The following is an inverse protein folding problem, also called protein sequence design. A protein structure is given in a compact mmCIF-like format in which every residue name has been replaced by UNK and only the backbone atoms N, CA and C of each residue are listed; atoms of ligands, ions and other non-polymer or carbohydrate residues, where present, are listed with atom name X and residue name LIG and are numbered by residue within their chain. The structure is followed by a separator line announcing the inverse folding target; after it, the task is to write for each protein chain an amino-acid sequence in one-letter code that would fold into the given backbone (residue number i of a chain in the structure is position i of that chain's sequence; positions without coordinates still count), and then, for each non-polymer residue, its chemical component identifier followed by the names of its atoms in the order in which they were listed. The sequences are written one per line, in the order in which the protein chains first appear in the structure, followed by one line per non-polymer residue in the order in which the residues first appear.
data_IF_204492763648
#
_entry.id   IF_204492763648
#
_cell.length_a   1.000
_cell.length_b   1.000
_cell.length_c   1.000
_cell.angle_alpha   90.00
_cell.angle_beta   90.00
_cell.angle_gamma   90.00
#
_symmetry.space_group_name_H-M   'P 1'
#
loop_
_entity.id
_entity.type
_entity.pdbx_description
1 polymer ?
#
# COMPACT_ATOMS: atom_id res chain seq x y z
N UNK A 1 8.26 -7.36 21.57
CA UNK A 1 6.91 -7.62 21.37
C UNK A 1 6.32 -8.12 22.43
N UNK A 2 5.14 -7.30 22.97
CA UNK A 2 4.55 -7.99 23.94
C UNK A 2 4.51 -9.04 24.75
N UNK A 3 4.16 -9.77 25.75
CA UNK A 3 3.60 -11.05 25.99
C UNK A 3 2.46 -11.26 26.03
N UNK A 4 1.57 -12.04 25.57
CA UNK A 4 0.11 -11.82 25.64
C UNK A 4 -0.41 -13.14 26.03
N UNK A 5 -1.18 -14.05 26.77
CA UNK A 5 -1.49 -15.28 26.86
C UNK A 5 -3.55 -15.16 26.31
N UNK A 6 -3.19 -14.52 25.91
CA UNK A 6 -5.26 -14.57 25.24
C UNK A 6 -5.54 -15.77 24.36
N UNK A 7 -4.12 -16.12 23.75
CA UNK A 7 -4.61 -16.85 22.71
C UNK A 7 -4.07 -18.53 22.97
N UNK A 8 -3.43 -19.09 23.94
CA UNK A 8 -2.85 -19.64 24.48
C UNK A 8 -3.92 -20.81 24.66
N UNK A 9 -3.05 -21.98 23.99
CA UNK A 9 -4.71 -23.38 23.76
C UNK A 9 -6.09 -23.09 23.05
N UNK A 10 -6.18 -21.40 22.55
CA UNK A 10 -7.53 -21.36 22.14
C UNK A 10 -7.45 -21.69 20.21
N UNK A 11 -8.32 -22.20 20.18
CA UNK A 11 -8.71 -23.25 18.85
C UNK A 11 -8.85 -21.61 17.79
N UNK A 12 -7.76 -21.10 16.74
CA UNK A 12 -8.08 -20.06 16.38
C UNK A 12 -8.29 -20.58 14.45
N UNK A 13 -9.46 -20.21 13.71
CA UNK A 13 -9.21 -20.34 12.43
C UNK A 13 -8.90 -19.11 11.46
N UNK A 14 -8.05 -19.22 10.54
CA UNK A 14 -7.40 -18.52 9.94
C UNK A 14 -7.68 -18.74 8.43
N UNK A 15 -9.31 -17.59 7.67
CA UNK A 15 -9.79 -17.86 6.54
C UNK A 15 -8.74 -17.14 5.49
N UNK A 16 -8.83 -17.94 4.81
CA UNK A 16 -7.62 -17.21 3.30
C UNK A 16 -6.36 -16.83 3.54
N UNK A 17 -5.39 -17.26 2.73
CA UNK A 17 -3.86 -17.48 3.19
C UNK A 17 -3.16 -15.81 2.87
N UNK A 18 -3.18 -15.71 1.31
CA UNK A 18 -2.05 -14.60 0.98
C UNK A 18 -1.24 -14.03 1.92
N UNK A 19 -0.64 -12.77 1.59
CA UNK A 19 0.58 -12.68 2.63
C UNK A 19 0.36 -12.72 4.10
N UNK A 20 -0.88 -11.84 4.48
CA UNK A 20 -1.64 -12.06 5.71
C UNK A 20 -1.95 -13.09 6.61
N UNK A 21 -2.71 -13.78 5.45
CA UNK A 21 -3.45 -14.82 6.54
C UNK A 21 -1.96 -15.63 6.94
N UNK A 22 -0.91 -16.07 6.01
CA UNK A 22 0.44 -16.56 6.47
C UNK A 22 1.04 -16.02 7.63
N UNK A 23 0.91 -15.16 7.44
CA UNK A 23 1.91 -13.95 8.86
C UNK A 23 0.69 -13.81 10.18
N UNK A 24 -0.71 -14.06 10.07
CA UNK A 24 -1.49 -14.37 11.23
C UNK A 24 -1.30 -15.45 11.62
N UNK A 25 -1.34 -16.67 10.67
CA UNK A 25 -1.60 -17.78 11.41
C UNK A 25 -0.23 -18.18 11.76
N UNK A 26 1.19 -17.79 11.23
CA UNK A 26 2.68 -18.34 11.93
C UNK A 26 2.55 -17.65 13.53
N UNK A 27 1.74 -16.23 13.39
CA UNK A 27 1.75 -15.38 14.86
C UNK A 27 1.06 -16.00 16.23
N UNK A 28 -0.15 -16.46 15.32
CA UNK A 28 -1.03 -17.14 16.31
C UNK A 28 -0.49 -18.62 17.03
N UNK A 29 0.13 -18.99 15.74
CA UNK A 29 0.88 -20.29 16.69
C UNK A 29 1.96 -20.06 17.48
N UNK A 30 2.87 -19.23 17.05
CA UNK A 30 3.64 -18.68 18.24
C UNK A 30 3.31 -18.01 19.44
N UNK A 31 1.87 -17.33 19.93
CA UNK A 31 1.43 -17.26 20.57
C UNK A 31 0.81 -18.47 21.33
N UNK A 32 0.59 -19.54 21.32
CA UNK A 32 0.56 -20.86 21.29
C UNK A 32 -1.10 -21.53 20.69
N UNK A 33 -1.63 -20.34 20.33
CA UNK A 33 -2.91 -20.73 19.52
C UNK A 33 -3.31 -22.11 18.76
N UNK A 34 -4.23 -22.63 18.81
CA UNK A 34 -4.15 -24.23 18.04
C UNK A 34 -4.51 -23.28 16.67
N UNK A 35 -3.80 -23.72 15.64
CA UNK A 35 -4.29 -22.65 14.58
C UNK A 35 -4.51 -23.95 13.64
N UNK A 36 -5.94 -23.40 12.52
CA UNK A 36 -6.49 -23.94 11.67
C UNK A 36 -6.63 -23.34 10.39
N UNK A 37 -6.09 -23.48 9.63
CA UNK A 37 -6.28 -22.39 7.87
C UNK A 37 -7.02 -22.95 6.87
N UNK A 38 -8.27 -22.39 6.76
CA UNK A 38 -9.12 -23.02 5.28
C UNK A 38 -8.61 -22.03 4.29
N UNK A 39 -8.14 -22.38 2.61
CA UNK A 39 -7.77 -21.93 1.69
C UNK A 39 -9.01 -22.16 0.40
N UNK A 40 -9.31 -21.57 0.13
CA UNK A 40 -10.24 -21.58 -1.42
C UNK A 40 -9.46 -22.67 -2.34
N UNK A 41 -7.74 -22.24 -1.96
CA UNK A 41 -7.04 -23.12 -3.31
C UNK A 41 -6.78 -24.39 -3.36
N UNK A 42 -6.65 -25.15 -4.48
CA UNK A 42 -6.08 -27.02 -4.16
C UNK A 42 -4.54 -26.89 -3.39
N UNK A 43 -4.63 -27.99 -2.47
CA UNK A 43 -3.36 -27.62 -1.63
C UNK A 43 -1.95 -28.02 -2.30
N UNK A 44 -2.39 -28.95 -3.33
CA UNK A 44 -0.75 -29.09 -4.14
C UNK A 44 -0.44 -27.74 -5.47
N UNK A 45 -1.62 -27.08 -5.51
CA UNK A 45 -0.93 -25.26 -5.81
C UNK A 45 -1.31 -24.49 -4.68
N UNK A 46 -0.83 -24.70 -3.42
CA UNK A 46 -0.66 -24.03 -2.47
C UNK A 46 0.79 -23.90 -1.62
N UNK A 47 1.51 -23.72 -1.92
CA UNK A 47 2.89 -23.04 -1.40
C UNK A 47 3.10 -22.70 0.19
N UNK A 48 2.14 -21.73 0.22
CA UNK A 48 2.08 -21.32 1.65
C UNK A 48 1.12 -22.41 2.21
N UNK A 49 0.33 -23.03 1.98
CA UNK A 49 -0.33 -24.13 2.72
C UNK A 49 0.60 -24.94 3.27
N UNK A 50 1.23 -25.51 2.53
CA UNK A 50 2.06 -27.09 2.21
C UNK A 50 3.07 -26.64 3.29
N UNK A 51 3.90 -25.49 3.45
CA UNK A 51 4.59 -24.57 4.53
C UNK A 51 4.53 -24.74 5.60
N UNK A 52 2.60 -24.53 6.09
CA UNK A 52 2.27 -23.70 7.44
C UNK A 52 2.16 -25.80 7.67
N UNK A 53 1.33 -26.69 6.80
CA UNK A 53 1.42 -27.98 7.36
C UNK A 53 2.32 -28.48 7.78
N UNK A 54 4.10 -28.51 7.19
CA UNK A 54 5.25 -28.44 7.60
C UNK A 54 5.66 -28.00 9.53
N UNK A 55 5.07 -27.02 9.16
CA UNK A 55 5.04 -26.28 10.16
C UNK A 55 4.44 -26.48 11.65
N UNK A 56 3.69 -27.66 11.51
CA UNK A 56 2.66 -28.50 12.54
C UNK A 56 1.44 -27.50 12.42
N UNK A 57 0.98 -26.67 11.70
CA UNK A 57 -0.37 -26.29 11.68
C UNK A 57 -1.37 -26.67 10.60
N UNK A 58 -2.40 -27.09 11.09
CA UNK A 58 -3.78 -27.66 10.32
C UNK A 58 -4.05 -27.25 9.13
N UNK A 59 -4.30 -27.54 7.94
CA UNK A 59 -4.45 -26.74 7.04
C UNK A 59 -5.91 -27.22 6.51
N UNK A 60 -7.11 -26.79 5.14
CA UNK A 60 -8.01 -27.34 4.90
C UNK A 60 -7.86 -26.14 3.13
N UNK A 61 -7.94 -27.51 2.24
CA UNK A 61 -7.84 -26.53 0.95
C UNK A 61 -8.75 -26.54 -0.09
N UNK A 62 -9.12 -26.56 -0.67
CA UNK A 62 -9.90 -26.55 -1.98
C UNK A 62 -11.10 -26.73 -1.93
N UNK A 63 -11.83 -25.54 -0.99
CA UNK A 63 -13.19 -25.97 -0.27
C UNK A 63 -13.12 -25.07 1.00
N UNK A 64 -14.09 -24.93 1.12
CA UNK A 64 -15.39 -24.30 2.33
C UNK A 64 -16.07 -25.06 3.23
N UNK A 65 -15.68 -25.86 3.90
CA UNK A 65 -16.54 -27.07 4.79
C UNK A 65 -17.47 -25.92 5.94
N UNK A 66 -18.31 -25.62 5.82
CA UNK A 66 -18.92 -24.93 6.78
C UNK A 66 -18.97 -25.80 8.51
N UNK A 67 -18.84 -26.98 8.47
CA UNK A 67 -19.18 -28.38 9.34
C UNK A 67 -17.72 -27.93 10.54
N UNK A 68 -16.74 -27.35 9.68
CA UNK A 68 -15.19 -26.83 10.28
C UNK A 68 -15.43 -25.71 11.42
N UNK A 69 -16.56 -24.96 11.61
CA UNK A 69 -16.92 -23.97 12.50
C UNK A 69 -17.78 -24.97 13.45
N UNK A 70 -18.26 -25.70 13.37
CA UNK A 70 -18.38 -26.73 14.32
C UNK A 70 -17.72 -27.33 15.79
N UNK A 71 -16.31 -26.82 14.90
CA UNK A 71 -15.52 -27.13 15.74
C UNK A 71 -15.56 -25.65 17.06
N UNK A 72 -15.05 -26.19 18.55
CA UNK A 72 -14.96 -25.12 19.20
C UNK A 72 -13.69 -23.68 18.65
N UNK A 73 -13.93 -23.50 17.63
CA UNK A 73 -12.89 -21.56 17.28
C UNK A 73 -13.65 -21.11 18.37
N UNK A 74 -12.31 -19.82 19.09
CA UNK A 74 -12.97 -18.69 19.60
C UNK A 74 -12.44 -17.55 18.81
N UNK A 75 -11.81 -17.63 17.60
CA UNK A 75 -11.76 -16.56 16.58
C UNK A 75 -11.20 -16.95 15.45
N UNK A 76 -12.10 -16.40 15.00
CA UNK A 76 -11.30 -16.49 13.21
C UNK A 76 -11.10 -14.78 12.68
N UNK A 77 -9.82 -15.32 12.16
CA UNK A 77 -8.96 -14.17 11.55
C UNK A 77 -8.55 -13.87 9.98
N UNK A 78 -9.31 -13.43 9.25
CA UNK A 78 -10.29 -13.55 7.98
C UNK A 78 -9.19 -12.42 7.22
N UNK A 79 -8.66 -12.85 5.87
CA UNK A 79 -8.26 -12.39 4.84
C UNK A 79 -9.01 -11.43 4.64
N UNK A 80 -8.73 -9.85 4.41
CA UNK A 80 -9.38 -8.57 4.54
C UNK A 80 -10.34 -8.25 3.27
N UNK A 81 -9.99 -9.09 2.27
CA UNK A 81 -10.31 -8.99 0.83
C UNK A 81 -11.99 -9.83 0.95
N UNK A 82 -11.60 -10.89 1.79
CA UNK A 82 -13.12 -11.68 1.94
C UNK A 82 -14.26 -11.56 2.17
N UNK A 83 -15.38 -11.18 1.55
CA UNK A 83 -16.72 -10.83 1.87
C UNK A 83 -17.23 -11.08 3.46
N UNK A 84 -18.28 -10.14 3.83
CA UNK A 84 -18.34 -10.62 5.30
C UNK A 84 -20.31 -11.09 4.87
N UNK A 85 -20.45 -10.95 3.39
CA UNK A 85 -21.87 -12.02 3.01
C UNK A 85 -20.86 -13.88 2.67
N UNK A 86 -19.87 -13.92 2.51
CA UNK A 86 -19.17 -15.22 2.66
C UNK A 86 -19.83 -16.26 3.26
N UNK A 87 -20.23 -17.56 2.93
CA UNK A 87 -20.81 -18.54 4.11
C UNK A 87 -20.09 -18.88 5.22
N UNK A 88 -18.98 -18.86 5.55
CA UNK A 88 -17.95 -19.46 6.74
C UNK A 88 -18.17 -18.08 7.77
N UNK A 89 -17.56 -17.05 6.57
CA UNK A 89 -17.92 -15.50 7.68
C UNK A 89 -18.99 -15.20 8.59
N UNK A 90 -20.28 -15.54 7.61
CA UNK A 90 -21.47 -15.45 8.16
C UNK A 90 -21.53 -16.56 9.30
N UNK A 91 -21.41 -17.68 9.04
CA UNK A 91 -21.61 -18.57 9.55
C UNK A 91 -20.71 -18.63 11.22
N UNK A 92 -19.26 -18.26 11.21
CA UNK A 92 -19.26 -17.78 12.42
C UNK A 92 -19.48 -16.78 13.03
N UNK A 93 -19.92 -15.74 12.67
CA UNK A 93 -20.52 -14.58 13.14
C UNK A 93 -22.22 -14.99 13.79
N UNK A 94 -22.90 -15.83 12.74
CA UNK A 94 -24.14 -16.72 13.46
C UNK A 94 -23.86 -17.27 14.83
N UNK A 95 -22.50 -17.86 15.00
CA UNK A 95 -22.13 -19.02 16.23
C UNK A 95 -21.83 -17.99 17.36
N UNK A 96 -21.52 -16.49 17.07
CA UNK A 96 -20.86 -15.54 18.10
C UNK A 96 -19.21 -15.64 18.04
N UNK A 97 -18.49 -15.68 17.12
CA UNK A 97 -17.37 -15.91 17.07
C UNK A 97 -16.65 -15.08 16.52
N UNK A 98 -15.89 -13.99 17.31
CA UNK A 98 -15.69 -13.14 16.68
C UNK A 98 -14.41 -13.19 15.31
N UNK A 99 -14.71 -12.26 14.73
CA UNK A 99 -14.17 -12.24 13.21
C UNK A 99 -13.07 -10.87 13.33
N UNK A 100 -12.26 -10.97 12.90
CA UNK A 100 -10.90 -10.31 13.08
C UNK A 100 -9.85 -10.01 11.73
N UNK A 101 -9.28 -9.03 11.46
CA UNK A 101 -8.17 -9.43 10.93
C UNK A 101 -6.66 -8.80 11.08
N UNK A 102 -5.84 -8.93 10.36
CA UNK A 102 -4.55 -8.91 10.84
C UNK A 102 -3.83 -8.09 11.63
N UNK A 103 -4.68 -7.49 11.10
CA UNK A 103 -4.08 -5.92 11.91
C UNK A 103 -4.53 -5.75 13.65
N UNK A 104 -5.89 -6.23 13.94
CA UNK A 104 -5.34 -6.45 15.45
C UNK A 104 -4.73 -7.46 15.74
N UNK A 105 -4.85 -8.34 15.77
CA UNK A 105 -3.65 -8.73 16.44
C UNK A 105 -2.23 -8.38 16.17
N UNK A 106 -1.77 -7.76 15.40
CA UNK A 106 -0.48 -6.59 15.24
C UNK A 106 -0.91 -5.32 16.32
N UNK A 107 -1.64 -5.33 16.31
CA UNK A 107 -1.85 -4.23 17.63
C UNK A 107 -1.66 -4.76 18.77
N UNK A 108 -2.55 -5.86 19.13
CA UNK A 108 -2.39 -6.64 20.26
C UNK A 108 -1.08 -7.05 20.78
N UNK A 109 -0.17 -7.53 19.95
CA UNK A 109 1.50 -7.50 19.86
C UNK A 109 2.50 -6.43 20.09
N UNK A 110 1.64 -5.52 19.16
CA UNK A 110 2.97 -4.11 19.09
C UNK A 110 3.49 -3.43 20.45
N UNK A 111 4.84 -3.29 20.62
CA UNK A 111 5.09 -2.79 21.82
C UNK A 111 5.18 -0.92 21.53
N UNK A 112 5.23 -1.04 20.09
CA UNK A 112 5.30 0.58 19.30
C UNK A 112 3.99 1.27 19.45
N UNK A 113 3.87 2.56 19.48
CA UNK A 113 3.05 3.18 19.02
C UNK A 113 2.31 2.74 17.76
N UNK A 114 1.11 3.47 17.36
CA UNK A 114 0.95 2.96 15.67
C UNK A 114 0.46 4.78 15.35
N UNK A 115 0.76 5.13 14.52
CA UNK A 115 -0.08 5.54 13.06
C UNK A 115 -0.84 5.11 12.48
N UNK A 116 -1.76 5.64 11.96
CA UNK A 116 -2.78 4.31 11.16
C UNK A 116 -2.92 5.12 10.14
N UNK A 117 -3.13 4.68 8.75
CA UNK A 117 -3.16 5.93 7.76
C UNK A 117 -4.38 4.87 7.00
N UNK A 118 -5.57 5.80 6.37
CA UNK A 118 -6.59 5.28 5.70
C UNK A 118 -7.32 6.42 4.91
N UNK A 119 -8.31 6.16 3.65
CA UNK A 119 -9.15 6.98 3.14
C UNK A 119 -9.32 6.31 1.52
N UNK A 120 -9.44 6.42 0.85
CA UNK A 120 -10.15 6.91 -0.74
C UNK A 120 -8.65 6.24 -1.24
N UNK A 121 -7.65 7.57 -1.20
CA UNK A 121 -7.01 7.85 -1.90
C UNK A 121 -5.79 8.56 -1.55
N UNK A 122 -4.52 8.66 -1.76
CA UNK A 122 -3.25 9.03 -1.28
C UNK A 122 -2.80 8.81 -0.10
N UNK A 123 -3.32 6.88 0.32
CA UNK A 123 -3.09 6.44 1.69
C UNK A 123 -1.22 6.12 1.41
N UNK A 124 -1.33 5.76 0.36
CA UNK A 124 0.54 5.18 0.44
C UNK A 124 1.56 6.27 -0.24
N UNK A 125 1.46 7.23 -0.69
CA UNK A 125 2.17 8.18 -0.84
C UNK A 125 1.98 9.11 0.79
N UNK A 126 1.52 9.28 1.71
CA UNK A 126 1.01 10.03 2.66
C UNK A 126 1.60 8.98 3.80
N UNK A 127 1.53 7.73 3.66
CA UNK A 127 1.98 6.80 4.48
C UNK A 127 3.62 6.46 4.45
N UNK A 128 4.44 6.82 3.29
CA UNK A 128 5.54 6.62 2.92
C UNK A 128 6.05 8.20 3.42
N UNK A 129 5.73 9.21 3.46
CA UNK A 129 5.96 10.19 3.50
C UNK A 129 6.14 10.88 4.94
N UNK A 130 5.29 10.14 5.97
CA UNK A 130 5.01 9.82 7.41
C UNK A 130 6.56 9.42 7.27
N UNK A 131 6.72 7.89 7.33
CA UNK A 131 7.65 7.13 7.38
C UNK A 131 9.18 8.01 7.63
N UNK A 132 9.16 8.34 6.25
CA UNK A 132 10.06 9.33 5.95
C UNK A 132 11.06 10.19 6.60
N UNK A 133 10.00 11.40 6.75
CA UNK A 133 9.87 12.43 8.02
C UNK A 133 10.34 11.78 8.84
N UNK A 134 9.56 11.06 9.75
CA UNK A 134 10.11 10.69 11.24
C UNK A 134 11.44 9.83 11.15
N UNK A 135 11.94 9.26 10.10
CA UNK A 135 13.67 8.69 10.10
C UNK A 135 14.17 9.83 9.90
N UNK A 136 14.53 10.68 9.16
CA UNK A 136 14.59 12.37 8.86
C UNK A 136 14.78 12.91 10.01
N UNK A 137 14.19 12.62 10.11
CA UNK A 137 13.92 14.07 11.96
C UNK A 137 14.18 12.89 13.09
N UNK A 138 15.37 11.63 12.75
CA UNK A 138 15.65 11.34 14.16
C UNK A 138 14.80 10.11 15.01
N UNK A 139 13.57 9.85 14.59
CA UNK A 139 12.81 9.19 15.08
C UNK A 139 13.00 7.47 14.32
N UNK A 140 12.26 6.33 14.28
CA UNK A 140 11.93 5.21 14.02
C UNK A 140 10.93 4.68 13.40
N UNK A 141 10.48 5.45 12.16
CA UNK A 141 8.98 5.36 11.37
C UNK A 141 9.15 3.90 10.70
N UNK A 142 8.11 2.48 10.99
CA UNK A 142 8.87 1.64 10.52
C UNK A 142 7.18 1.62 9.72
N UNK A 143 7.38 0.74 8.55
CA UNK A 143 6.15 0.90 7.44
C UNK A 143 5.55 -0.52 7.97
N UNK A 144 4.54 -0.44 7.57
CA UNK A 144 3.34 -1.63 7.78
C UNK A 144 1.99 -1.60 7.13
N UNK A 145 1.58 -2.87 7.20
CA UNK A 145 0.08 -3.17 6.66
C UNK A 145 -0.13 -3.29 5.24
N UNK A 146 -1.14 -2.54 4.77
CA UNK A 146 -1.24 -2.33 3.14
C UNK A 146 0.11 -2.04 2.28
N UNK A 147 1.41 -1.57 2.75
CA UNK A 147 2.32 -1.54 2.08
C UNK A 147 3.53 -2.16 2.44
N UNK A 148 4.66 -2.28 2.00
CA UNK A 148 6.05 -3.07 2.95
C UNK A 148 5.87 -4.72 2.79
N UNK A 149 5.37 -4.98 4.66
CA UNK A 149 5.08 -6.03 5.07
C UNK A 149 4.23 -5.77 6.00
N UNK A 150 3.57 -7.01 5.89
CA UNK A 150 2.16 -7.63 7.01
C UNK A 150 2.39 -6.75 8.15
N UNK A 151 1.33 -6.45 8.51
CA UNK A 151 1.89 -5.50 10.03
C UNK A 151 2.15 -6.87 11.47
N UNK A 152 1.37 -7.72 11.58
CA UNK A 152 1.55 -9.11 11.99
C UNK A 152 3.24 -9.47 12.42
N UNK A 153 3.41 -9.25 10.70
CA UNK A 153 5.38 -9.47 11.00
C UNK A 153 6.49 -8.69 11.05
N UNK A 154 5.80 -7.29 11.08
CA UNK A 154 6.52 -5.97 11.49
C UNK A 154 6.68 -5.73 13.18
N UNK A 155 4.92 -5.84 13.83
CA UNK A 155 4.91 -5.85 14.84
C UNK A 155 6.01 -7.26 16.33
N UNK A 156 6.60 -8.07 15.49
CA UNK A 156 7.09 -8.73 16.02
C UNK A 156 8.31 -8.50 16.41
N UNK A 157 8.77 -7.11 15.13
CA UNK A 157 10.27 -6.57 15.72
C UNK A 157 10.09 -5.33 16.05
N UNK A 158 9.39 -4.70 15.90
CA UNK A 158 9.49 -3.28 16.30
C UNK A 158 9.32 -3.39 18.55
N UNK A 159 9.79 -1.95 18.83
CA UNK A 159 9.82 -1.87 19.83
C UNK A 159 9.41 -0.68 20.68
N UNK A 160 9.09 -0.33 21.57
CA UNK A 160 8.32 1.08 22.04
C UNK A 160 9.06 2.38 21.97
N UNK A 161 10.30 2.25 21.08
CA UNK A 161 11.27 3.21 20.58
C UNK A 161 10.60 3.38 19.20
N UNK A 162 10.22 2.38 18.44
CA UNK A 162 9.69 2.93 17.06
C UNK A 162 8.50 3.19 16.77
N UNK A 163 7.95 3.79 16.21
CA UNK A 163 6.41 4.18 15.48
C UNK A 163 6.25 2.95 14.13
N UNK A 164 5.15 2.35 14.45
CA UNK A 164 4.25 1.64 13.31
C UNK A 164 3.73 2.66 12.12
N UNK A 165 4.12 2.93 11.50
CA UNK A 165 3.52 3.79 10.05
C UNK A 165 2.47 2.86 9.21
N UNK A 166 1.54 2.84 9.43
CA UNK A 166 0.50 1.95 8.94
C UNK A 166 -0.54 1.82 8.09
N UNK A 167 -0.57 1.22 6.86
CA UNK A 167 -1.29 1.76 5.87
C UNK A 167 -2.35 0.59 6.16
N UNK A 168 -3.87 1.44 6.11
CA UNK A 168 -4.94 0.30 6.64
C UNK A 168 -5.78 1.05 5.38
N UNK A 169 -6.43 -0.43 4.89
CA UNK A 169 -8.29 -0.38 4.12
C UNK A 169 -8.97 -0.07 4.69
N UNK A 170 -10.26 0.15 4.28
CA UNK A 170 -11.42 -0.07 4.60
C UNK A 170 -11.87 -1.69 5.34
N UNK A 171 -11.34 -2.60 4.43
CA UNK A 171 -11.14 -3.83 4.76
C UNK A 171 -10.82 -4.82 6.03
N UNK A 172 -9.63 -3.93 5.93
CA UNK A 172 -8.73 -4.05 7.32
C UNK A 172 -9.70 -4.06 8.28
N UNK A 173 -9.74 -2.54 8.43
CA UNK A 173 -10.81 -1.75 9.54
C UNK A 173 -12.16 -2.31 9.74
N UNK A 174 -13.12 -3.41 9.00
CA UNK A 174 -14.18 -4.04 9.76
C UNK A 174 -14.15 -4.91 10.60
N UNK A 175 -12.56 -5.58 10.61
CA UNK A 175 -12.58 -6.36 11.74
C UNK A 175 -11.66 -6.16 12.52
N UNK A 176 -11.48 -4.84 13.33
CA UNK A 176 -10.45 -4.33 14.88
C UNK A 176 -11.59 -4.25 15.78
N UNK A 177 -11.02 -4.37 17.07
CA UNK A 177 -11.79 -4.71 17.87
C UNK A 177 -11.32 -3.31 18.82
N UNK A 178 -9.97 -4.19 19.19
CA UNK A 178 -9.03 -3.26 20.64
C UNK A 178 -7.85 -2.24 19.80
N UNK A 179 -7.65 -2.65 18.25
CA UNK A 179 -6.46 -1.20 17.46
C UNK A 179 -7.07 -0.24 18.45
N UNK A 180 -6.16 0.75 18.69
CA UNK A 180 -6.28 2.03 19.27
C UNK A 180 -4.77 2.45 18.25
N UNK A 181 -4.86 3.22 17.36
CA UNK A 181 -4.10 4.61 16.75
C UNK A 181 -3.84 5.30 17.90
N UNK A 182 -2.71 6.29 17.93
CA UNK A 182 -2.17 7.21 19.18
C UNK A 182 -2.33 8.18 17.83
N UNK A 183 -1.89 8.24 16.60
CA UNK A 183 -2.48 9.02 15.53
C UNK A 183 -3.00 8.37 14.66
N UNK A 184 -3.97 9.19 14.49
CA UNK A 184 -4.78 8.24 12.94
C UNK A 184 -4.84 9.53 12.31
N UNK A 185 -5.06 9.04 10.32
CA UNK A 185 -5.38 10.19 9.38
C UNK A 185 -6.27 9.32 8.44
N UNK A 186 -7.41 9.73 7.65
CA UNK A 186 -8.11 9.40 6.83
C UNK A 186 -7.87 10.92 5.72
N UNK A 187 -7.34 10.55 4.82
CA UNK A 187 -7.07 11.56 3.39
C UNK A 187 -7.70 12.36 3.00
N UNK A 188 -8.80 11.57 2.26
CA UNK A 188 -10.35 11.95 1.70
C UNK A 188 -10.99 10.15 1.94
N UNK A 189 -12.56 10.47 1.94
CA UNK A 189 -13.45 9.81 1.96
C UNK A 189 -14.31 10.52 0.58
N UNK A 190 -14.43 9.38 -0.93
CA UNK A 190 -15.50 9.14 -1.49
C UNK A 190 -15.55 7.81 -2.00
N UNK A 191 -16.57 7.51 -2.86
CA UNK A 191 -17.10 6.49 -3.00
C UNK A 191 -16.11 5.08 -3.82
N UNK A 192 -15.99 4.41 -2.91
CA UNK A 192 -14.71 3.71 -3.58
C UNK A 192 -15.32 2.27 -2.77
N UNK A 193 -14.71 0.77 -3.61
CA UNK A 193 -15.32 -0.62 -2.91
C UNK A 193 -16.63 -0.47 -2.62
N UNK A 194 -17.83 -0.04 -3.27
CA UNK A 194 -18.77 -0.21 -2.85
C UNK A 194 -19.70 -1.19 -3.36
N UNK A 195 -18.69 -2.27 -4.70
CA UNK A 195 -18.88 -3.35 -4.53
C UNK A 195 -18.78 -4.35 -3.47
N UNK A 196 -17.61 -4.04 -2.55
CA UNK A 196 -17.99 -5.09 -1.59
C UNK A 196 -18.75 -4.39 0.01
N UNK A 197 -18.55 -2.71 -0.27
CA UNK A 197 -19.86 -2.39 1.13
C UNK A 197 -21.22 -1.89 0.84
N UNK A 198 -21.33 -2.05 0.05
CA UNK A 198 -22.95 -2.53 -0.48
C UNK A 198 -23.33 -1.26 -1.14
N UNK A 199 -22.87 0.36 -0.08
CA UNK A 199 -23.20 1.50 0.23
C UNK A 199 -21.95 2.44 0.59
N UNK A 200 -22.10 4.21 0.44
CA UNK A 200 -20.81 4.59 0.64
C UNK A 200 -20.83 5.22 1.95
N UNK A 201 -22.21 4.77 2.81
CA UNK A 201 -22.40 4.70 4.50
C UNK A 201 -21.58 4.15 4.89
N UNK A 202 -21.65 2.79 4.65
CA UNK A 202 -21.09 1.45 5.18
C UNK A 202 -19.55 1.90 5.00
N UNK A 203 -19.00 2.33 3.86
CA UNK A 203 -17.80 2.52 2.86
C UNK A 203 -16.80 3.24 4.48
N UNK A 204 -17.69 4.06 4.48
CA UNK A 204 -17.48 5.26 5.79
C UNK A 204 -17.46 5.04 7.08
N UNK A 205 -18.09 4.30 7.41
CA UNK A 205 -18.23 3.39 8.61
C UNK A 205 -17.18 2.34 8.67
N UNK A 206 -16.79 1.78 7.81
CA UNK A 206 -15.72 0.71 7.78
C UNK A 206 -14.34 1.52 8.21
N UNK A 207 -14.08 2.85 7.65
CA UNK A 207 -13.04 3.50 7.76
C UNK A 207 -13.14 4.16 8.70
N UNK A 208 -14.46 5.00 9.61
CA UNK A 208 -14.09 5.00 11.03
C UNK A 208 -14.18 4.79 11.98
N UNK A 209 -13.90 3.34 12.02
CA UNK A 209 -13.60 2.40 12.88
C UNK A 209 -12.06 2.61 13.82
N UNK A 210 -11.52 3.10 12.41
CA UNK A 210 -9.89 3.71 13.21
C UNK A 210 -10.65 4.30 14.32
N UNK A 211 -11.00 4.60 14.54
CA UNK A 211 -10.91 5.81 15.79
C UNK A 211 -12.18 5.38 17.21
N UNK A 212 -12.11 4.13 16.95
CA UNK A 212 -12.96 3.96 17.81
C UNK A 212 -12.73 3.34 19.15
N UNK A 213 -11.41 3.40 19.53
CA UNK A 213 -11.20 2.84 20.47
C UNK A 213 -9.83 4.28 21.01
N UNK A 214 -10.30 5.51 20.02
CA UNK A 214 -9.00 6.90 20.34
C UNK A 214 -9.82 7.46 21.78
N UNK A 215 -9.50 8.32 22.30
CA UNK A 215 -9.28 8.79 23.54
C UNK A 215 -8.91 10.42 22.94
N UNK A 216 -9.33 11.04 24.34
CA UNK A 216 -8.61 12.62 24.30
C UNK A 216 -7.44 12.90 23.92
N UNK A 217 -6.45 11.94 24.21
CA UNK A 217 -5.10 12.09 24.54
C UNK A 217 -4.46 11.86 23.17
N UNK A 218 -5.22 11.13 21.97
CA UNK A 218 -5.03 10.63 20.64
C UNK A 218 -5.57 11.75 19.60
N UNK A 219 -4.82 11.80 18.45
CA UNK A 219 -5.06 12.75 17.50
C UNK A 219 -5.56 12.31 15.79
N UNK A 220 -6.74 12.49 15.82
CA UNK A 220 -7.23 12.34 14.26
C UNK A 220 -7.13 13.49 13.26
N UNK A 221 -6.31 13.17 12.46
CA UNK A 221 -6.14 14.12 11.34
C UNK A 221 -7.11 13.83 9.54
N UNK A 222 -7.83 15.18 9.49
CA UNK A 222 -9.06 14.80 8.83
C UNK A 222 -9.01 15.37 8.05
N UNK A 223 -9.06 15.30 6.10
CA UNK A 223 -9.22 16.71 5.50
C UNK A 223 -10.49 17.41 5.48
N UNK A 224 -10.64 18.95 6.01
CA UNK A 224 -11.63 19.60 5.94
C UNK A 224 -11.73 20.40 4.54
N UNK A 225 -11.05 20.26 3.29
CA UNK A 225 -12.01 20.21 1.96
C UNK A 225 -12.96 19.36 2.15
N UNK A 226 -13.47 18.62 2.67
CA UNK A 226 -14.49 18.20 2.53
C UNK A 226 -15.45 18.19 3.71
N UNK A 227 -17.00 18.52 3.63
CA UNK A 227 -18.10 18.47 4.55
C UNK A 227 -18.11 17.45 5.44
N UNK A 228 -18.32 16.19 5.12
CA UNK A 228 -18.54 14.81 5.67
C UNK A 228 -17.26 14.92 6.46
N UNK A 229 -16.20 15.34 6.62
CA UNK A 229 -14.86 15.10 7.32
C UNK A 229 -15.59 16.22 8.56
N UNK A 230 -15.70 17.29 8.40
CA UNK A 230 -16.22 18.15 9.38
C UNK A 230 -17.10 17.67 10.01
N UNK A 231 -18.67 16.72 9.29
CA UNK A 231 -19.14 16.43 10.27
C UNK A 231 -18.97 15.11 11.40
N UNK A 232 -17.91 14.04 10.65
CA UNK A 232 -17.56 13.51 11.08
C UNK A 232 -16.20 13.90 12.63
N UNK A 233 -15.45 15.08 12.60
CA UNK A 233 -15.30 15.72 13.06
C UNK A 233 -15.98 15.87 14.73
N UNK A 234 -16.67 15.61 14.85
CA UNK A 234 -18.01 16.46 15.65
C UNK A 234 -17.92 14.52 16.55
N UNK A 235 -17.81 13.15 15.85
CA UNK A 235 -18.60 12.22 15.90
C UNK A 235 -17.45 11.49 17.17
N UNK A 236 -15.96 12.39 17.14
CA UNK A 236 -14.61 11.71 17.81
C UNK A 236 -14.85 12.07 18.93
N UNK A 237 -13.76 11.28 20.17
CA UNK A 237 -13.41 11.56 21.30
C UNK A 237 -12.07 12.34 21.18
N UNK A 238 -11.56 11.58 19.99
CA UNK A 238 -9.92 12.16 19.86
C UNK A 238 -9.80 13.65 19.56
N UNK A 239 -8.90 14.52 19.55
CA UNK A 239 -8.04 15.76 19.35
C UNK A 239 -8.50 15.56 17.62
N UNK A 240 -9.20 16.63 17.25
CA UNK A 240 -9.39 17.07 15.83
C UNK A 240 -8.24 17.48 14.96
N UNK A 241 -7.21 17.21 14.62
CA UNK A 241 -6.07 18.00 13.97
C UNK A 241 -6.52 18.10 12.43
N UNK A 242 -7.52 19.04 11.52
CA UNK A 242 -7.68 19.14 10.55
C UNK A 242 -6.73 19.32 9.38
N UNK A 243 -6.93 19.34 8.16
CA UNK A 243 -5.79 19.95 7.05
C UNK A 243 -6.78 20.46 5.99
N UNK A 244 -6.22 21.57 5.38
CA UNK A 244 -6.93 22.16 4.05
C UNK A 244 -6.04 22.88 3.23
N UNK A 245 -6.66 22.85 1.91
CA UNK A 245 -6.12 23.92 1.10
C UNK A 245 -7.20 24.70 0.79
N UNK A 246 -8.18 24.79 0.77
CA UNK A 246 -8.81 26.02 1.36
C UNK A 246 -9.25 27.00 2.19
N UNK A 247 -9.58 26.59 3.24
CA UNK A 247 -9.01 27.73 4.02
C UNK A 247 -8.13 27.35 4.98
N UNK A 248 -8.08 28.34 5.98
CA UNK A 248 -7.06 28.27 7.20
C UNK A 248 -8.11 27.64 8.47
N UNK A 249 -7.22 26.41 8.73
CA UNK A 249 -7.41 26.00 10.02
C UNK A 249 -7.02 25.61 10.76
N UNK A 250 -7.14 24.86 12.79
CA UNK A 250 -6.40 24.61 13.18
C UNK A 250 -5.62 23.46 13.20
N UNK A 251 -4.93 23.46 12.17
CA UNK A 251 -3.98 22.28 12.02
C UNK A 251 -2.77 22.70 10.66
N UNK A 252 -2.98 21.63 9.49
CA UNK A 252 -2.42 22.07 8.57
C UNK A 252 -2.86 22.69 7.20
N UNK A 253 -2.16 24.05 6.89
CA UNK A 253 -3.06 24.51 5.90
C UNK A 253 -1.97 25.41 4.62
N UNK A 254 -2.62 25.34 3.46
CA UNK A 254 -2.37 25.84 2.48
C UNK A 254 -3.13 27.34 2.65
N UNK A 255 -1.96 28.69 2.48
CA UNK A 255 -2.23 29.73 2.28
C UNK A 255 -1.28 30.58 1.87
N UNK A 256 -1.21 31.42 0.57
CA UNK A 256 -0.91 32.06 0.14
C UNK A 256 0.46 31.22 -0.72
N UNK A 257 0.41 30.17 -1.28
CA UNK A 257 1.43 29.29 -1.83
C UNK A 257 2.50 28.54 -0.31
N UNK A 258 1.91 28.86 0.56
CA UNK A 258 2.78 28.49 1.55
C UNK A 258 1.85 27.01 2.22
N UNK A 259 2.99 26.56 2.89
CA UNK A 259 1.82 25.05 3.62
C UNK A 259 2.69 25.67 5.32
N UNK A 260 1.25 25.76 5.74
CA UNK A 260 1.37 26.20 7.37
C UNK A 260 1.23 25.16 8.34
N UNK A 261 1.24 24.96 9.92
CA UNK A 261 0.68 24.29 10.67
C UNK A 261 0.80 25.57 11.69
N UNK A 262 -0.55 25.11 12.49
CA UNK A 262 -0.93 26.30 13.61
C UNK A 262 -0.17 27.46 13.53
N UNK A 263 -0.02 28.38 12.21
CA UNK A 263 0.44 29.53 11.83
C UNK A 263 1.94 29.73 11.37
N UNK A 264 2.13 28.27 11.52
CA UNK A 264 3.93 28.08 11.38
C UNK A 264 3.91 27.59 10.01
N UNK A 265 5.05 28.92 9.45
CA UNK A 265 5.56 28.33 7.81
C UNK A 265 6.51 27.25 7.82
N UNK A 266 6.01 25.97 6.76
CA UNK A 266 7.11 24.93 6.89
C UNK A 266 7.76 25.03 5.94
N UNK A 267 7.11 25.33 4.84
CA UNK A 267 7.17 25.08 3.30
C UNK A 267 6.69 26.26 2.31
N UNK A 268 7.59 26.01 1.29
CA UNK A 268 6.50 26.32 -0.38
C UNK A 268 5.72 25.19 -0.55
N UNK A 269 4.62 25.30 -1.47
CA UNK A 269 3.86 24.58 -2.15
C UNK A 269 4.67 23.79 -3.22
N UNK A 270 5.05 24.45 -4.33
CA UNK A 270 5.74 24.41 -5.49
C UNK A 270 6.97 23.80 -5.15
N UNK A 271 7.97 23.82 -3.90
CA UNK A 271 9.26 23.04 -3.32
C UNK A 271 8.64 21.93 -3.35
N UNK A 272 7.62 20.81 -2.83
CA UNK A 272 7.18 19.65 -2.87
C UNK A 272 8.06 19.02 -4.27
N UNK A 273 8.93 17.78 -3.66
CA UNK A 273 9.76 16.91 -4.64
C UNK A 273 8.54 15.94 -5.89
N UNK A 274 7.38 15.88 -5.35
CA UNK A 274 6.08 15.64 -6.76
C UNK A 274 4.95 16.63 -6.60
N UNK A 275 4.64 16.57 -8.23
CA UNK A 275 4.26 17.47 -8.15
C UNK A 275 2.29 17.64 -8.19
N UNK A 276 1.12 18.28 -8.19
CA UNK A 276 -0.06 18.51 -7.81
C UNK A 276 -0.78 18.39 -6.77
N UNK A 277 -1.65 18.84 -6.91
CA UNK A 277 -3.17 19.56 -5.65
C UNK A 277 -3.18 18.39 -4.73
N UNK A 278 -3.19 16.69 -5.30
CA UNK A 278 -3.55 15.61 -4.02
C UNK A 278 -2.15 15.42 -3.75
N UNK A 279 -1.18 15.69 -3.95
CA UNK A 279 0.11 15.73 -2.90
C UNK A 279 0.57 17.13 -2.51
N UNK A 280 -0.08 18.00 -2.33
CA UNK A 280 -0.12 18.69 -1.49
C UNK A 280 -0.71 18.70 -0.16
N UNK A 281 -1.90 17.86 -0.67
CA UNK A 281 -3.13 17.29 0.45
C UNK A 281 -2.48 16.31 1.62
N UNK A 282 -1.40 15.51 0.44
CA UNK A 282 -0.93 14.10 1.18
C UNK A 282 0.40 15.04 1.64
N UNK A 283 0.92 16.00 1.88
CA UNK A 283 1.88 16.66 2.35
C UNK A 283 1.45 17.66 3.96
N UNK A 284 -0.06 18.49 3.59
CA UNK A 284 -0.33 18.75 4.46
C UNK A 284 -0.75 17.27 5.60
N UNK A 285 -1.27 16.32 4.97
CA UNK A 285 -1.58 15.09 6.04
C UNK A 285 -0.39 15.07 6.41
N UNK A 286 0.36 15.25 6.20
CA UNK A 286 2.11 14.32 6.72
C UNK A 286 2.42 15.45 7.36
N UNK A 287 2.54 17.10 6.91
CA UNK A 287 2.99 18.02 8.05
C UNK A 287 2.52 17.85 9.42
N UNK A 288 1.24 17.68 9.67
CA UNK A 288 0.34 17.50 10.55
C UNK A 288 0.90 16.28 11.43
N UNK A 289 1.40 15.63 11.04
CA UNK A 289 1.85 14.14 11.92
C UNK A 289 3.15 14.44 12.37
N UNK A 290 3.68 14.76 11.68
CA UNK A 290 5.25 15.06 11.75
C UNK A 290 5.14 15.95 12.92
N UNK A 291 4.31 17.09 12.91
CA UNK A 291 4.52 18.46 13.91
C UNK A 291 3.71 17.22 15.09
N UNK A 292 3.02 16.58 15.17
CA UNK A 292 2.58 16.10 16.43
C UNK A 292 3.75 14.86 17.11
N UNK A 293 4.09 14.53 16.14
CA UNK A 293 5.34 13.33 16.24
C UNK A 293 6.87 14.37 17.31
N UNK A 294 6.49 15.67 17.11
CA UNK A 294 7.98 16.76 17.59
C UNK A 294 8.94 16.50 16.29
N UNK A 295 9.13 16.32 14.88
CA UNK A 295 9.70 16.41 14.00
C UNK A 295 10.07 18.33 13.51
N UNK A 296 10.97 18.67 13.73
CA UNK A 296 11.59 19.92 13.41
C UNK A 296 10.72 20.58 11.55
N UNK A 297 10.89 21.28 11.44
CA UNK A 297 10.26 22.12 10.23
C UNK A 297 11.16 22.01 9.08
N UNK A 298 12.92 21.89 9.18
CA UNK A 298 13.58 21.93 8.73
C UNK A 298 13.93 20.14 8.14
N UNK A 299 13.47 19.41 8.70
CA UNK A 299 13.30 17.80 8.36
C UNK A 299 12.38 17.65 7.59
N UNK A 300 11.08 17.94 7.95
CA UNK A 300 9.59 17.86 7.51
C UNK A 300 10.13 18.60 5.82
N UNK A 301 10.48 20.13 5.84
CA UNK A 301 10.58 20.68 4.88
C UNK A 301 11.40 20.05 4.00
N UNK A 302 12.84 19.26 4.10
CA UNK A 302 14.01 18.85 4.05
C UNK A 302 13.49 17.28 2.89
N UNK A 303 12.46 16.47 3.75
CA UNK A 303 12.24 15.22 3.21
C UNK A 303 11.44 15.22 2.07
N UNK A 304 10.12 16.36 2.27
CA UNK A 304 9.31 16.22 1.45
C UNK A 304 9.90 17.04 0.54
N UNK A 305 10.91 17.71 0.16
CA UNK A 305 11.20 18.88 -1.29
C UNK A 305 12.00 17.37 -2.18
N UNK A 306 12.67 16.68 -1.05
CA UNK A 306 13.63 15.37 -1.81
C UNK A 306 12.56 14.12 -2.26
N UNK A 307 11.67 13.81 -1.94
CA UNK A 307 10.44 13.00 -1.70
C UNK A 307 10.29 13.04 -3.27
N UNK A 308 10.57 11.71 -3.69
CA UNK A 308 10.55 11.41 -5.12
C UNK A 308 9.61 10.45 -5.99
N UNK A 309 8.55 10.56 -4.64
CA UNK A 309 7.08 9.60 -4.81
C UNK A 309 7.71 8.13 -4.25
N UNK A 310 6.28 7.03 -4.16
CA UNK A 310 6.57 5.36 -3.64
C UNK A 310 7.23 4.65 -4.25
N UNK A 311 8.37 4.15 -4.05
CA UNK A 311 8.95 3.21 -4.35
C UNK A 311 8.31 2.05 -5.47
N UNK A 312 8.77 1.76 -6.61
CA UNK A 312 8.06 1.47 -7.77
C UNK A 312 6.81 1.99 -8.21
N UNK A 313 6.27 3.05 -7.83
CA UNK A 313 5.00 3.36 -8.69
C UNK A 313 5.07 4.86 -9.08
N UNK A 314 5.59 4.79 -10.45
CA UNK A 314 6.04 5.87 -11.13
C UNK A 314 6.84 6.58 -10.15
N UNK A 315 7.93 5.88 -9.76
CA UNK A 315 8.99 6.62 -8.82
C UNK A 315 9.87 7.03 -9.86
N UNK A 316 10.12 8.41 -9.75
CA UNK A 316 11.46 9.16 -10.18
C UNK A 316 12.86 8.91 -9.58
N UNK A 317 13.84 7.88 -10.40
CA UNK A 317 14.86 7.41 -9.76
C UNK A 317 15.81 7.90 -9.76
N UNK A 318 16.13 8.78 -11.46
CA UNK A 318 17.33 9.94 -11.62
C UNK A 318 17.28 10.05 -12.78
N UNK A 319 18.18 11.15 -13.28
CA UNK A 319 18.52 11.94 -14.34
C UNK A 319 19.88 11.45 -14.87
N UNK A 320 19.99 10.70 -15.91
CA UNK A 320 21.58 10.46 -16.48
C UNK A 320 21.61 11.05 -18.02
N UNK A 321 22.64 11.76 -18.47
CA UNK A 321 23.03 13.11 -19.56
C UNK A 321 21.54 13.43 -19.97
N UNK A 322 20.85 14.06 -19.16
CA UNK A 322 19.17 14.49 -19.30
C UNK A 322 17.93 13.50 -19.79
N UNK A 323 18.64 12.06 -19.09
CA UNK A 323 17.38 11.42 -19.76
C UNK A 323 16.86 10.81 -18.01
N UNK A 324 15.87 10.96 -18.06
CA UNK A 324 14.61 10.54 -16.85
C UNK A 324 14.72 9.20 -16.55
N UNK A 325 14.52 8.51 -15.77
CA UNK A 325 14.00 7.17 -14.98
C UNK A 325 13.29 7.32 -14.25
N UNK A 326 12.08 6.59 -14.06
CA UNK A 326 10.63 6.21 -13.50
C UNK A 326 10.78 4.96 -13.43
N UNK A 327 10.36 4.46 -12.27
CA UNK A 327 10.33 2.90 -11.75
C UNK A 327 8.86 2.90 -11.46
N UNK A 328 8.13 2.21 -12.19
CA UNK A 328 6.40 2.23 -12.01
C UNK A 328 6.48 0.61 -12.36
N UNK A 329 7.52 -0.85 -11.67
CA UNK A 329 7.04 -1.85 -12.19
C UNK A 329 5.92 -2.36 -11.30
N UNK A 330 5.17 -1.44 -10.06
CA UNK A 330 3.61 -2.05 -9.74
C UNK A 330 2.83 -1.34 -10.72
N UNK A 331 2.73 -1.44 -11.80
CA UNK A 331 1.71 -1.55 -13.11
C UNK A 331 2.07 -3.19 -13.45
N UNK A 332 1.29 -3.64 -13.30
CA UNK A 332 1.48 -5.59 -13.22
C UNK A 332 -0.02 -6.03 -14.22
N UNK A 333 -0.65 -4.78 -14.65
CA UNK A 333 -2.01 -4.88 -15.55
C UNK A 333 -1.99 -3.50 -16.45
N UNK A 334 -2.20 -3.77 -17.83
CA UNK A 334 -2.33 -2.82 -18.79
C UNK A 334 -3.12 -1.47 -18.28
N UNK A 335 -4.36 -1.80 -17.41
CA UNK A 335 -4.80 0.03 -16.92
C UNK A 335 -3.71 0.52 -15.86
N UNK A 336 -3.03 -0.21 -15.19
CA UNK A 336 -1.97 0.58 -14.59
C UNK A 336 -0.82 1.34 -15.72
N UNK A 337 -0.42 0.68 -16.35
CA UNK A 337 0.53 0.99 -17.45
C UNK A 337 -0.56 2.53 -18.52
N UNK A 338 -1.53 1.86 -18.70
CA UNK A 338 -2.14 3.21 -19.18
C UNK A 338 -2.29 4.34 -18.72
N UNK A 339 -2.52 4.48 -17.18
CA UNK A 339 -2.38 5.40 -16.23
C UNK A 339 -0.85 5.80 -15.96
N UNK A 340 -0.29 4.93 -16.02
CA UNK A 340 1.32 5.53 -16.00
C UNK A 340 1.39 6.49 -17.57
N UNK A 341 1.04 6.17 -18.53
CA UNK A 341 1.41 6.68 -19.89
C UNK A 341 0.92 7.84 -19.92
N UNK A 342 -0.39 8.13 -19.24
CA UNK A 342 -1.44 9.67 -19.57
C UNK A 342 -0.67 10.21 -19.05
N UNK A 343 0.41 10.58 -18.04
CA UNK A 343 1.63 11.32 -17.21
C UNK A 343 2.72 11.88 -18.34
N UNK A 344 2.89 11.54 -19.01
CA UNK A 344 4.08 11.66 -20.35
C UNK A 344 3.62 12.23 -21.63
N UNK A 345 4.44 12.31 -22.31
CA UNK A 345 4.53 12.91 -23.37
C UNK A 345 5.19 11.70 -24.13
N UNK A 346 4.58 10.76 -25.39
CA UNK A 346 4.70 9.92 -25.56
C UNK A 346 5.65 9.29 -26.54
N UNK A 347 5.83 10.69 -26.99
CA UNK A 347 6.89 11.11 -28.25
C UNK A 347 8.43 10.82 -27.64
N UNK A 348 8.69 11.26 -26.17
CA UNK A 348 9.96 11.03 -25.09
C UNK A 348 9.81 9.79 -24.41
N UNK A 349 9.13 9.21 -24.75
CA UNK A 349 8.84 7.52 -23.60
C UNK A 349 9.72 6.80 -24.21
N UNK A 350 10.84 5.96 -23.61
CA UNK A 350 11.30 4.81 -24.13
C UNK A 350 10.35 3.87 -22.65
N UNK A 351 9.66 2.82 -23.49
CA UNK A 351 8.68 2.01 -22.28
C UNK A 351 9.37 0.67 -22.54
N UNK A 352 9.31 0.36 -21.09
CA UNK A 352 10.38 -1.36 -20.73
C UNK A 352 8.93 -2.05 -20.36
N UNK A 353 8.04 -2.79 -21.06
CA UNK A 353 7.13 -3.82 -21.05
C UNK A 353 7.72 -5.26 -21.10
N UNK A 354 6.84 -5.98 -20.42
CA UNK A 354 6.32 -7.66 -20.31
C UNK A 354 6.60 -8.50 -19.13
N UNK A 355 6.39 -9.33 -19.11
CA UNK A 355 6.54 -10.31 -17.66
C UNK A 355 5.47 -11.86 -18.02
N UNK A 356 5.06 -12.22 -16.90
CA UNK A 356 4.52 -12.96 -17.18
C UNK A 356 3.49 -13.36 -17.90
N UNK A 357 3.28 -14.43 -18.62
CA UNK A 357 1.74 -14.82 -19.50
C UNK A 357 0.80 -15.55 -18.86
N UNK A 358 -0.45 -14.36 -19.06
CA UNK A 358 -1.63 -14.55 -18.29
C UNK A 358 -2.90 -14.97 -19.69
N UNK A 359 -2.20 -15.04 -21.10
CA UNK A 359 -2.80 -15.52 -21.82
C UNK A 359 -3.44 -14.57 -22.92
N UNK A 360 -3.55 -13.38 -21.84
CA UNK A 360 -4.16 -11.63 -22.71
C UNK A 360 -3.53 -11.70 -23.97
N UNK A 361 -4.40 -10.96 -24.33
CA UNK A 361 -3.59 -9.76 -25.79
C UNK A 361 -3.60 -8.70 -24.98
N UNK A 362 -2.67 -7.77 -25.56
CA UNK A 362 -2.42 -6.54 -24.94
C UNK A 362 -3.25 -5.50 -26.46
N UNK A 363 -4.12 -5.63 -26.88
CA UNK A 363 -5.02 -5.25 -27.82
C UNK A 363 -5.41 -3.36 -27.05
N UNK A 364 -5.87 -3.57 -25.73
CA UNK A 364 -6.65 -2.40 -24.98
C UNK A 364 -5.12 -1.32 -24.65
N UNK A 365 -4.12 -1.79 -24.68
CA UNK A 365 -3.12 -1.22 -24.63
C UNK A 365 -2.38 0.04 -25.36
N UNK A 366 -3.06 -0.94 -26.54
CA UNK A 366 -2.63 0.02 -28.28
C UNK A 366 -3.19 1.43 -28.26
N UNK A 367 -3.99 2.19 -27.93
CA UNK A 367 -4.20 3.39 -27.94
C UNK A 367 -3.13 4.16 -27.33
N UNK A 368 -2.99 3.73 -26.29
CA UNK A 368 -2.28 4.68 -24.90
C UNK A 368 -0.44 4.22 -25.32
N UNK A 369 0.00 3.64 -26.26
CA UNK A 369 0.86 3.16 -26.31
C UNK A 369 1.17 3.86 -28.19
N UNK A 370 0.54 4.41 -28.37
CA UNK A 370 0.58 4.89 -29.64
C UNK A 370 1.82 5.92 -30.04
N UNK A 371 2.37 6.79 -30.88
CA UNK A 371 3.44 7.75 -30.15
C UNK A 371 4.50 7.28 -29.60
N UNK A 372 4.75 6.11 -28.64
CA UNK A 372 5.72 6.06 -27.96
C UNK A 372 6.96 5.53 -28.77
N UNK A 373 8.15 6.55 -28.35
CA UNK A 373 9.39 6.52 -29.09
C UNK A 373 9.87 4.83 -28.84
N UNK A 374 9.64 4.23 -28.12
CA UNK A 374 10.34 2.87 -28.35
C UNK A 374 9.80 2.36 -27.24
N UNK A 375 9.80 0.80 -27.78
CA UNK A 375 9.58 -0.47 -26.51
C UNK A 375 10.52 -1.44 -26.35
N UNK A 376 10.94 -1.47 -25.07
CA UNK A 376 11.59 -2.65 -25.01
C UNK A 376 11.18 -3.67 -24.38
N UNK A 377 11.27 -5.03 -24.76
CA UNK A 377 9.76 -5.84 -24.46
C UNK A 377 10.90 -6.97 -23.75
N UNK A 378 10.74 -7.72 -22.74
CA UNK A 378 10.86 -8.51 -22.61
C UNK A 378 9.97 -9.77 -21.24
N UNK A 379 10.50 -10.98 -21.11
CA UNK A 379 9.47 -12.00 -20.00
C UNK A 379 8.97 -12.75 -21.46
N UNK A 380 7.90 -13.61 -20.41
CA UNK A 380 6.97 -14.60 -21.23
C UNK A 380 6.07 -13.84 -22.02
N UNK A 381 5.69 -13.24 -21.80
CA UNK A 381 4.46 -12.24 -22.75
C UNK A 381 4.98 -11.22 -23.95
N UNK A 382 6.31 -11.58 -24.07
CA UNK A 382 7.07 -10.51 -25.01
C UNK A 382 6.56 -10.76 -26.27
N UNK A 383 6.28 -11.85 -27.04
CA UNK A 383 5.25 -12.09 -28.61
C UNK A 383 3.76 -11.70 -28.38
N UNK A 384 3.23 -11.17 -27.54
CA UNK A 384 1.90 -10.68 -27.36
C UNK A 384 2.55 -9.50 -26.85
N UNK A 385 3.00 -8.98 -26.36
CA UNK A 385 3.61 -7.07 -26.40
C UNK A 385 4.05 -6.61 -27.68
N UNK A 386 4.49 -7.84 -28.49
CA UNK A 386 5.08 -7.43 -29.60
C UNK A 386 3.77 -7.05 -30.56
N UNK A 387 3.09 -8.00 -30.98
CA UNK A 387 2.02 -7.94 -31.62
C UNK A 387 0.91 -6.52 -31.43
N UNK A 388 0.93 -5.75 -30.12
CA UNK A 388 0.43 -4.54 -29.87
C UNK A 388 1.37 -3.50 -30.27
N UNK A 389 2.70 -3.74 -29.73
CA UNK A 389 3.46 -2.57 -30.57
C UNK A 389 3.47 -2.31 -32.00
N UNK A 390 3.57 -3.57 -32.61
CA UNK A 390 3.40 -3.40 -34.33
C UNK A 390 2.19 -2.83 -34.71
N UNK A 391 0.60 -3.36 -33.49
CA UNK A 391 -0.59 -2.41 -34.21
C UNK A 391 -0.58 -0.94 -33.87
N UNK A 392 0.20 -0.62 -32.65
CA UNK A 392 0.25 0.78 -33.05
C UNK A 392 1.47 1.35 -33.24
N UNK A 393 2.06 0.89 -34.17
CA UNK A 393 2.77 1.78 -35.19
C UNK A 393 4.06 1.41 -34.49
N UNK A 394 4.86 1.34 -33.02
CA UNK A 394 5.95 1.17 -32.56
C UNK A 394 7.32 0.46 -32.42
N UNK A 395 8.04 0.89 -32.85
CA UNK A 395 9.55 0.21 -32.99
C UNK A 395 9.91 -0.67 -31.63
N UNK A 396 10.00 -1.51 -31.43
CA UNK A 396 10.54 -2.67 -30.24
C UNK A 396 11.77 -3.05 -30.53
N UNK A 397 12.47 -3.43 -29.52
CA UNK A 397 13.81 -4.53 -29.68
C UNK A 397 13.69 -5.23 -27.94
N UNK A 398 13.72 -6.31 -28.28
CA UNK A 398 13.95 -7.54 -27.61
C UNK A 398 15.40 -7.22 -25.93
N UNK A 399 14.69 -7.48 -25.05
CA UNK A 399 15.83 -7.73 -23.91
C UNK A 399 15.50 -8.89 -22.82
N UNK A 400 16.88 -9.57 -22.32
CA UNK A 400 16.61 -10.70 -21.54
C UNK A 400 15.94 -10.24 -19.93
N UNK A 401 16.53 -9.28 -19.76
CA UNK A 401 15.67 -8.91 -17.89
C UNK A 401 15.70 -7.68 -17.92
N UNK A 402 15.43 -6.98 -16.70
CA UNK A 402 15.06 -5.48 -16.35
C UNK A 402 16.69 -4.82 -16.82
N UNK A 403 17.15 -5.50 -16.39
CA UNK A 403 18.85 -4.74 -16.26
C UNK A 403 19.25 -4.49 -17.56
N UNK A 404 18.94 -5.98 -18.62
CA UNK A 404 19.38 -5.65 -19.77
C UNK A 404 18.60 -4.45 -20.72
N UNK A 405 17.17 -4.86 -20.37
CA UNK A 405 16.05 -3.74 -20.74
C UNK A 405 16.65 -2.38 -20.46
N UNK A 406 16.93 -2.09 -19.32
CA UNK A 406 17.30 -0.55 -18.89
C UNK A 406 18.19 -0.31 -19.86
N UNK A 407 19.50 -0.73 -19.92
CA UNK A 407 21.24 -0.89 -20.07
C UNK A 407 20.60 -0.30 -22.17
N UNK A 408 19.34 -1.14 -22.58
CA UNK A 408 19.27 -0.87 -23.89
C UNK A 408 18.17 0.58 -24.44
N UNK A 409 17.51 0.82 -23.53
CA UNK A 409 16.28 1.44 -23.28
C UNK A 409 17.73 2.73 -23.00
N UNK A 410 18.49 2.96 -22.49
CA UNK A 410 19.43 4.27 -22.27
C UNK A 410 20.16 4.47 -23.40
N UNK A 411 20.90 3.45 -23.97
CA UNK A 411 21.52 3.75 -25.31
C UNK A 411 20.52 3.93 -26.43
N UNK A 412 19.31 3.48 -26.51
CA UNK A 412 18.27 4.24 -27.47
C UNK A 412 18.24 5.98 -27.10
N UNK A 413 18.43 5.98 -25.89
CA UNK A 413 17.55 7.26 -25.26
C UNK A 413 18.34 8.87 -25.80
N UNK A 414 17.82 9.86 -25.86
CA UNK A 414 18.63 11.12 -26.20
C UNK A 414 18.16 12.19 -25.01
N UNK A 415 18.76 12.76 -24.77
CA UNK A 415 18.63 14.24 -23.86
C UNK A 415 17.55 14.75 -24.33
N UNK A 416 16.59 14.88 -22.77
CA UNK A 416 14.94 15.02 -22.52
C UNK A 416 14.41 14.02 -22.90
N UNK A 417 14.80 12.86 -22.99
CA UNK A 417 13.52 11.76 -23.06
C UNK A 417 13.69 10.84 -21.66
N UNK A 418 12.63 9.93 -21.89
CA UNK A 418 11.82 9.11 -20.75
C UNK A 418 12.32 7.82 -20.37
N UNK A 419 13.18 7.02 -19.76
CA UNK A 419 12.80 5.44 -19.78
C UNK A 419 11.87 5.00 -18.46
N UNK A 420 11.09 4.72 -19.07
CA UNK A 420 9.94 4.45 -18.23
C UNK A 420 10.03 2.62 -18.13
N UNK A 421 9.85 1.82 -16.53
CA UNK A 421 9.61 0.30 -16.63
C UNK A 421 8.04 1.05 -15.70
N UNK A 422 7.23 0.22 -16.78
CA UNK A 422 5.77 0.03 -16.45
C UNK A 422 5.16 -1.34 -17.15
N UNK A 423 5.22 -2.37 -16.62
CA UNK A 423 5.36 -3.86 -17.65
C UNK A 423 3.87 -4.02 -17.88
N UNK A 424 3.30 -3.43 -17.46
CA UNK A 424 1.83 -4.26 -18.05
C UNK A 424 1.25 -5.37 -17.42
N UNK A 425 2.08 -6.09 -16.75
CA UNK A 425 2.60 -7.86 -16.55
C UNK A 425 2.84 -7.98 -15.01
N UNK A 426 2.35 -8.70 -14.48
CA UNK A 426 2.58 -9.75 -12.92
C UNK A 426 4.82 -9.63 -13.33
N UNK A 427 5.35 -10.23 -12.34
CA UNK A 427 6.57 -10.30 -12.82
C UNK A 427 7.01 -11.97 -12.21
N UNK A 428 6.37 -12.90 -11.72
CA UNK A 428 6.80 -13.70 -11.39
C UNK A 428 7.27 -15.18 -12.45
N UNK A 429 7.31 -14.63 -13.75
CA UNK A 429 8.08 -15.00 -14.62
C UNK A 429 9.59 -15.29 -14.55
N UNK A 430 10.15 -14.30 -14.12
CA UNK A 430 11.54 -13.84 -13.71
C UNK A 430 11.66 -13.54 -12.56
N UNK A 431 11.14 -12.88 -11.68
CA UNK A 431 11.06 -12.43 -10.40
C UNK A 431 9.74 -12.79 -9.25
N UNK A 432 10.18 -13.06 -7.98
CA UNK A 432 9.60 -12.95 -6.39
C UNK A 432 8.18 -12.55 -7.23
N UNK A 433 8.67 -11.28 -6.94
CA UNK A 433 7.71 -10.36 -7.03
C UNK A 433 7.68 -8.86 -7.70
N UNK A 434 7.24 -7.94 -7.79
CA UNK A 434 6.86 -6.67 -8.58
C UNK A 434 8.75 -5.69 -7.89
N UNK A 435 8.48 -5.56 -6.33
CA UNK A 435 9.35 -5.32 -6.03
C UNK A 435 10.67 -5.24 -6.09
N UNK A 436 11.40 -7.03 -6.36
CA UNK A 436 12.35 -6.99 -6.52
C UNK A 436 12.54 -6.99 -8.15
N UNK A 437 11.76 -7.04 -9.02
CA UNK A 437 12.17 -6.70 -10.65
C UNK A 437 12.19 -5.03 -10.86
N UNK A 438 12.09 -4.21 -9.56
CA UNK A 438 11.93 -2.50 -9.62
C UNK A 438 13.31 -2.47 -8.98
N UNK A 439 13.82 -3.49 -8.04
CA UNK A 439 14.74 -2.79 -7.21
C UNK A 439 16.10 -3.17 -8.25
N UNK A 440 16.26 -4.26 -9.13
CA UNK A 440 16.89 -4.32 -10.44
C UNK A 440 17.08 -3.20 -11.08
N UNK A 441 15.98 -2.54 -11.81
CA UNK A 441 16.03 -1.36 -12.24
C UNK A 441 16.97 -0.38 -11.73
N UNK A 442 16.32 0.23 -10.28
CA UNK A 442 16.89 1.42 -9.71
C UNK A 442 18.72 0.94 -9.57
N UNK A 443 18.72 -0.41 -8.90
CA UNK A 443 20.30 -0.64 -9.44
C UNK A 443 20.99 -0.45 -10.07
N UNK A 444 20.73 -0.77 -11.21
CA UNK A 444 21.09 -0.78 -12.84
C UNK A 444 21.08 0.70 -13.13
N UNK A 445 19.84 1.70 -13.15
CA UNK A 445 20.42 3.33 -13.36
C UNK A 445 21.21 3.68 -12.41
N UNK A 446 21.80 3.07 -11.03
CA UNK A 446 22.56 3.47 -10.11
C UNK A 446 24.11 3.04 -10.79
N UNK A 447 23.87 1.93 -11.39
CA UNK A 447 25.34 1.52 -12.23
C UNK A 447 25.86 2.52 -13.20
N UNK A 448 24.50 2.79 -14.38
CA UNK A 448 24.36 3.58 -15.49
C UNK A 448 25.44 5.37 -15.42
N UNK A 449 25.39 5.27 -13.72
CA UNK A 449 26.02 6.75 -13.44
C UNK A 449 27.34 6.80 -13.44
N UNK A 450 28.07 5.54 -13.02
CA UNK A 450 29.15 5.05 -12.50
C UNK A 450 29.75 5.18 -11.49
#
# INVERSE_FOLDING_TARGET
MKSITQFENKKVLVLGLAKSGEAAARLLAKLGAIVTVNDGKPFEENPSAQALLEEGIKVVCGGHPLELLDENFELMVKNPGIRYDNPMVARALEKGIPVWTEVELAYLVSEAPIIGITGSNGKTTTTTMIADVLNHGGKSGVLSGNIGFPASEVAQSVTAQDTLVMELSSFQLMGINSFHPHIAVITNLMPTHIDYHGSFEAYVAAKWNIQNRMTSDDFIILNFNQDLAKELATKTKAQVVPFSTVEKVDGAYLENGGLYYKGELIMQADEIGVPGSHNVENALATIAVSKLSGVSNQAIKETLASFGGVKHRLQFVDTINDVKFYNDSKSTNILATQKALSGFDNSKVILIAGGLDRGNEFDELVPDITGVKKMIILGESAPRVKRAAEKAGVSYLDAKDVADATRIAFDQANAGDVVLLSPANASWDMYKNFEVRGDEFIATVEQLKG
#
